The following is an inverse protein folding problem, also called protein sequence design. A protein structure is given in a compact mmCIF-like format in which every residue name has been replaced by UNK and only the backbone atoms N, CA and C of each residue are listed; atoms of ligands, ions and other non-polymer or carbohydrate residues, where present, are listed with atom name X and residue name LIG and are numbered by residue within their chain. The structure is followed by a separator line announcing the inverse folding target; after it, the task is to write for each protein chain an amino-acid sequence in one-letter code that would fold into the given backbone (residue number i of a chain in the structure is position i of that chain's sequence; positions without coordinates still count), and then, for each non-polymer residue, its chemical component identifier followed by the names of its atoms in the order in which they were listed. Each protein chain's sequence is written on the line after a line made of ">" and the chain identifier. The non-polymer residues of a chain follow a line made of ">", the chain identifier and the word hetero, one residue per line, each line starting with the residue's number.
data_IF_295225175612
#
_entry.id   IF_295225175612
#
_cell.length_a   1.000
_cell.length_b   1.000
_cell.length_c   1.000
_cell.angle_alpha   90.00
_cell.angle_beta   90.00
_cell.angle_gamma   90.00
#
_symmetry.space_group_name_H-M   'P 1'
#
loop_
_entity.id
_entity.type
_entity.pdbx_description
1 polymer ?
#
# COMPACT_ATOMS: atom_id res chain seq x y z
N UNK A 1 -9.60 -10.11 -1.84
CA UNK A 1 -8.46 -9.48 -1.27
C UNK A 1 -9.13 -8.53 -0.32
N UNK A 2 -8.51 -8.42 0.77
CA UNK A 2 -8.55 -7.02 1.78
C UNK A 2 -7.31 -5.56 1.38
N UNK A 3 -8.25 -4.52 1.46
CA UNK A 3 -8.21 -3.70 1.01
C UNK A 3 -6.71 -2.85 1.55
N UNK A 4 -6.64 -3.15 3.01
CA UNK A 4 -5.71 -2.66 3.81
C UNK A 4 -4.11 -3.63 3.99
N UNK A 5 -4.50 -4.73 2.94
CA UNK A 5 -3.43 -5.89 3.08
C UNK A 5 -2.51 -5.38 1.80
N UNK A 6 -3.60 -5.47 0.41
CA UNK A 6 -3.51 -4.67 -0.91
C UNK A 6 -2.79 -3.14 -0.87
N UNK A 7 -3.42 -2.37 -0.14
CA UNK A 7 -2.72 -0.93 0.25
C UNK A 7 -1.29 -1.01 0.91
N UNK A 8 -1.03 -1.74 2.23
CA UNK A 8 0.10 -1.84 2.75
C UNK A 8 1.53 -2.23 1.74
N UNK A 9 1.36 -3.13 0.93
CA UNK A 9 1.95 -3.91 0.03
C UNK A 9 2.39 -2.53 -1.07
N UNK A 10 1.17 -2.05 -1.49
CA UNK A 10 1.39 -1.15 -2.79
C UNK A 10 2.40 0.27 -2.10
N UNK A 11 2.26 0.40 -1.01
CA UNK A 11 2.84 1.52 -0.31
C UNK A 11 4.30 1.21 -0.23
N UNK A 12 4.53 -0.12 -0.57
CA UNK A 12 6.35 -0.80 -0.18
C UNK A 12 7.32 0.39 -0.97
N UNK A 13 7.91 0.89 -0.18
CA UNK A 13 8.80 2.48 -0.99
C UNK A 13 9.48 1.67 -2.29
N UNK A 14 9.36 2.53 -3.46
CA UNK A 14 10.30 1.62 -4.78
C UNK A 14 9.28 0.71 -5.96
N UNK A 15 7.96 0.47 -5.38
CA UNK A 15 7.25 -0.17 -5.92
C UNK A 15 6.25 0.77 -6.85
N UNK A 16 5.53 1.63 -6.13
CA UNK A 16 5.17 2.52 -7.19
C UNK A 16 5.57 3.97 -7.08
N UNK A 17 5.63 4.81 -8.29
CA UNK A 17 6.54 5.87 -8.43
C UNK A 17 5.50 6.63 -8.81
N UNK A 18 6.25 8.38 -8.91
CA UNK A 18 5.90 9.38 -9.30
C UNK A 18 6.70 9.98 -9.75
N UNK A 19 6.71 10.93 -11.05
CA UNK A 19 8.13 11.72 -11.84
C UNK A 19 8.56 12.76 -10.69
N UNK A 20 9.86 13.00 -10.40
CA UNK A 20 10.06 14.07 -9.48
C UNK A 20 9.65 15.42 -9.66
N UNK A 21 9.03 16.03 -10.75
CA UNK A 21 8.20 17.30 -10.78
C UNK A 21 6.77 16.99 -10.28
N UNK A 22 6.22 15.92 -10.41
CA UNK A 22 4.98 15.92 -9.67
C UNK A 22 4.92 16.64 -8.15
N UNK A 23 3.27 17.19 -8.41
CA UNK A 23 2.79 17.60 -6.66
C UNK A 23 3.41 17.12 -5.52
N UNK A 24 4.12 17.75 -4.92
CA UNK A 24 5.11 17.68 -3.53
C UNK A 24 3.67 16.36 -2.61
N UNK A 25 2.39 16.88 -2.84
CA UNK A 25 1.62 15.74 -2.32
C UNK A 25 1.29 14.65 -3.04
N UNK A 26 2.19 14.46 -4.31
CA UNK A 26 2.21 12.87 -4.67
C UNK A 26 3.21 12.13 -3.93
N UNK A 27 4.21 12.88 -3.57
CA UNK A 27 5.25 11.83 -3.65
C UNK A 27 5.59 11.73 -1.65
N UNK A 28 6.03 10.28 -1.76
CA UNK A 28 6.37 9.70 -0.27
C UNK A 28 7.31 10.67 0.78
N UNK A 29 7.01 11.10 1.82
CA UNK A 29 7.89 10.89 2.90
C UNK A 29 7.96 10.03 3.92
N UNK A 30 8.00 8.30 3.74
CA UNK A 30 8.42 7.25 4.54
C UNK A 30 9.78 7.50 4.73
N UNK A 31 10.57 6.22 5.58
CA UNK A 31 11.65 5.92 6.04
C UNK A 31 11.70 5.52 4.01
N UNK A 32 12.66 6.01 3.98
CA UNK A 32 13.64 5.22 2.65
C UNK A 32 12.97 6.04 1.06
N UNK A 33 12.09 7.15 1.24
CA UNK A 33 11.82 7.95 0.34
C UNK A 33 12.08 9.30 0.37
N UNK A 34 12.65 9.83 1.70
CA UNK A 34 12.77 11.12 1.55
C UNK A 34 13.92 11.10 2.52
N UNK A 35 14.93 12.02 2.00
CA UNK A 35 15.78 12.64 3.39
C UNK A 35 15.77 13.73 3.98
N UNK A 36 15.35 13.49 5.66
CA UNK A 36 15.18 15.10 6.48
C UNK A 36 16.27 15.71 6.35
N UNK A 37 17.30 15.42 6.71
CA UNK A 37 18.48 15.97 6.56
C UNK A 37 18.85 16.68 5.42
N UNK A 38 18.93 16.45 3.99
CA UNK A 38 19.14 16.86 2.79
C UNK A 38 17.75 17.65 2.29
N UNK A 39 16.72 16.97 2.48
CA UNK A 39 15.95 17.73 1.91
C UNK A 39 14.86 17.54 0.90
N UNK A 40 15.43 16.37 0.61
CA UNK A 40 15.44 16.09 -1.06
C UNK A 40 14.50 14.71 -0.83
N UNK A 41 13.95 14.16 -1.98
CA UNK A 41 13.38 12.89 -2.43
C UNK A 41 14.17 11.47 -3.19
N UNK A 42 14.66 11.02 -2.67
CA UNK A 42 15.42 9.42 -3.20
C UNK A 42 14.78 9.59 -4.68
N UNK A 43 15.71 9.43 -5.83
CA UNK A 43 15.52 9.02 -7.17
C UNK A 43 15.46 7.26 -6.95
N UNK A 44 14.92 6.83 -7.40
CA UNK A 44 14.31 5.08 -7.02
C UNK A 44 14.65 5.16 -8.43
N UNK A 45 14.34 5.49 -9.17
CA UNK A 45 14.45 4.77 -10.72
C UNK A 45 14.60 6.17 -12.05
N UNK A 46 15.98 6.78 -11.93
CA UNK A 46 16.31 8.22 -12.65
C UNK A 46 15.55 9.28 -12.15
N UNK A 47 14.73 9.87 -12.57
CA UNK A 47 14.40 11.32 -12.29
C UNK A 47 12.75 10.73 -11.42
N UNK A 48 12.58 9.58 -10.99
CA UNK A 48 11.38 8.91 -10.17
C UNK A 48 11.40 8.68 -8.83
N UNK A 49 10.48 8.97 -8.16
CA UNK A 49 10.39 9.11 -6.81
C UNK A 49 9.41 8.21 -6.14
N UNK A 50 9.32 7.76 -4.92
CA UNK A 50 8.19 7.04 -4.57
C UNK A 50 6.90 8.04 -4.12
N UNK A 51 6.35 6.85 -4.77
CA UNK A 51 4.93 7.61 -4.82
C UNK A 51 4.22 7.28 -2.98
N UNK A 52 3.59 8.59 -2.78
CA UNK A 52 2.46 8.82 -1.68
C UNK A 52 1.30 7.78 -1.11
N UNK A 53 1.14 7.56 -0.72
CA UNK A 53 -0.32 6.33 0.08
C UNK A 53 -1.14 6.91 -0.60
N UNK A 54 -1.07 8.28 -0.47
CA UNK A 54 -2.79 9.47 -0.73
C UNK A 54 -3.16 9.05 -2.66
N UNK A 55 -1.88 9.02 -3.17
CA UNK A 55 -1.78 8.65 -4.62
C UNK A 55 -1.65 7.65 -5.06
N UNK A 56 -1.70 6.47 -4.13
CA UNK A 56 -1.08 5.03 -4.39
C UNK A 56 -2.91 4.78 -4.31
N UNK A 57 -3.32 5.04 -3.37
CA UNK A 57 -5.50 4.69 -2.95
C UNK A 57 -6.19 5.16 -3.85
N UNK A 58 -5.53 6.28 -4.06
CA UNK A 58 -6.66 7.21 -5.97
C UNK A 58 -6.27 6.26 -7.16
N UNK A 59 -4.94 5.79 -7.11
CA UNK A 59 -4.72 5.20 -8.36
C UNK A 59 -5.66 3.18 -7.80
N UNK A 60 -5.45 2.76 -6.95
CA UNK A 60 -5.92 2.07 -7.01
C UNK A 60 -7.69 1.46 -6.44
N UNK A 61 -8.09 2.89 -6.44
CA UNK A 61 -9.76 2.85 -6.23
C UNK A 61 -10.79 2.80 -7.43
N UNK A 62 -10.97 1.56 -8.10
CA UNK A 62 -11.50 1.01 -9.52
C UNK A 62 -12.66 2.21 -9.03
N UNK A 63 -13.41 2.81 -8.22
CA UNK A 63 -14.67 3.41 -8.29
C UNK A 63 -14.42 5.24 -8.98
N UNK A 64 -12.67 5.31 -8.82
CA UNK A 64 -12.77 6.77 -9.62
C UNK A 64 -12.31 6.79 -11.40
N UNK A 65 -12.47 5.86 -10.99
CA UNK A 65 -11.85 5.36 -12.85
C UNK A 65 -13.25 4.45 -14.02
N UNK A 66 -14.58 4.59 -13.39
CA UNK A 66 -15.93 4.20 -13.74
C UNK A 66 -16.41 5.24 -14.88
N UNK A 67 -15.51 5.62 -16.24
CA UNK A 67 -15.93 6.29 -16.80
C UNK A 67 -15.57 6.24 -18.15
N UNK A 68 -16.11 6.52 -19.12
CA UNK A 68 -15.95 6.42 -20.95
C UNK A 68 -14.44 6.37 -21.19
N UNK A 69 -13.86 6.69 -20.44
CA UNK A 69 -11.89 7.22 -20.62
C UNK A 69 -11.26 5.95 -20.00
N UNK A 70 -11.58 5.56 -18.92
CA UNK A 70 -10.52 5.18 -18.02
C UNK A 70 -11.62 3.81 -17.27
N UNK A 71 -12.47 3.24 -18.03
CA UNK A 71 -13.07 1.90 -17.91
C UNK A 71 -12.14 0.83 -18.87
N UNK A 72 -11.60 1.57 -19.44
CA UNK A 72 -10.56 0.54 -20.49
C UNK A 72 -9.31 -0.19 -19.85
N UNK A 73 -9.36 0.86 -18.05
CA UNK A 73 -8.34 -0.20 -17.35
C UNK A 73 -9.05 -1.29 -16.95
N UNK A 74 -10.00 -1.76 -16.83
CA UNK A 74 -10.89 -2.80 -16.59
C UNK A 74 -11.02 -3.76 -17.67
N UNK A 75 -10.84 -3.17 -19.19
CA UNK A 75 -11.12 -4.56 -20.11
C UNK A 75 -10.57 -5.81 -19.93
N UNK A 76 -11.33 -7.03 -20.18
CA UNK A 76 -10.81 -8.04 -20.15
C UNK A 76 -9.71 -8.54 -21.76
N UNK A 77 -8.80 -8.49 -21.43
CA UNK A 77 -7.99 -8.66 -22.32
C UNK A 77 -7.87 -10.42 -22.72
N UNK A 78 -8.58 -10.90 -21.99
CA UNK A 78 -8.30 -12.34 -22.29
C UNK A 78 -9.29 -12.53 -23.59
N UNK A 79 -9.05 -13.82 -24.59
CA UNK A 79 -9.70 -13.85 -25.97
C UNK A 79 -10.84 -14.73 -25.46
N UNK A 80 -11.86 -14.48 -25.68
CA UNK A 80 -13.50 -14.81 -25.60
C UNK A 80 -14.19 -14.56 -27.02
N UNK A 81 -14.62 -16.15 -27.52
CA UNK A 81 -14.88 -16.07 -29.21
C UNK A 81 -16.52 -15.93 -28.74
N UNK A 82 -17.38 -15.40 -27.44
CA UNK A 82 -18.93 -15.02 -27.68
C UNK A 82 -18.83 -14.15 -28.09
N UNK A 83 -18.19 -12.84 -27.52
CA UNK A 83 -17.81 -11.72 -28.36
C UNK A 83 -17.10 -10.45 -29.08
N UNK A 84 -15.90 -10.99 -29.51
CA UNK A 84 -14.68 -11.12 -30.11
C UNK A 84 -14.63 -11.86 -31.47
N UNK A 85 -14.89 -10.86 -32.59
CA UNK A 85 -14.89 -11.83 -33.75
C UNK A 85 -14.19 -11.10 -35.21
N UNK A 86 -13.69 -12.14 -35.92
CA UNK A 86 -12.99 -11.51 -36.98
C UNK A 86 -13.56 -10.10 -37.84
N UNK A 87 -14.90 -9.79 -37.95
CA UNK A 87 -15.78 -8.53 -37.99
C UNK A 87 -15.02 -7.29 -37.14
N UNK A 88 -15.24 -7.48 -36.11
CA UNK A 88 -14.69 -6.44 -34.90
C UNK A 88 -13.04 -6.42 -35.29
N UNK A 89 -11.86 -7.27 -35.48
CA UNK A 89 -10.85 -7.47 -35.90
C UNK A 89 -10.54 -6.11 -37.26
N UNK A 90 -11.49 -7.05 -38.21
CA UNK A 90 -11.31 -5.98 -39.65
C UNK A 90 -11.60 -4.73 -39.16
N UNK A 91 -12.77 -4.14 -38.33
CA UNK A 91 -13.21 -2.79 -38.21
C UNK A 91 -11.93 -2.50 -37.27
N UNK A 92 -10.80 -2.70 -36.59
CA UNK A 92 -9.84 -2.02 -35.62
C UNK A 92 -9.08 -1.99 -36.78
N UNK A 93 -8.80 -2.92 -37.95
CA UNK A 93 -7.52 -2.82 -38.66
C UNK A 93 -8.00 -1.80 -39.83
N UNK A 94 -9.02 -1.44 -40.31
CA UNK A 94 -9.83 -0.36 -41.33
C UNK A 94 -8.54 0.42 -41.54
N UNK A 95 -8.75 1.02 -42.43
CA UNK A 95 -7.36 2.14 -43.35
C UNK A 95 -6.26 2.12 -42.76
N UNK A 96 -5.53 0.89 -42.51
CA UNK A 96 -4.37 0.58 -42.22
C UNK A 96 -3.54 -0.29 -43.22
N UNK A 97 -2.20 -0.28 -43.19
CA UNK A 97 -1.22 -1.43 -44.35
C UNK A 97 -2.28 -2.45 -43.68
N UNK A 98 -2.79 -3.10 -42.88
CA UNK A 98 -3.29 -4.58 -42.14
C UNK A 98 -4.55 -4.80 -42.66
N UNK A 99 -5.62 -4.01 -43.32
CA UNK A 99 -6.39 -3.81 -43.84
C UNK A 99 -7.10 -4.98 -44.86
N UNK A 100 -6.13 -5.63 -45.35
CA UNK A 100 -5.95 -6.71 -46.49
C UNK A 100 -5.54 -7.44 -46.16
N UNK A 101 -4.76 -8.64 -47.18
CA UNK A 101 -4.32 -9.97 -47.18
C UNK A 101 -2.72 -9.48 -47.35
N UNK A 102 -2.03 -10.27 -46.92
CA UNK A 102 -0.19 -10.50 -47.46
C UNK A 102 -0.48 -12.43 -47.96
N UNK A 103 1.04 -12.30 -48.57
CA UNK A 103 1.48 -13.70 -49.11
C UNK A 103 2.91 -13.88 -48.37
N UNK A 104 2.80 -14.81 -47.55
CA UNK A 104 3.27 -15.19 -46.30
C UNK A 104 4.76 -15.66 -47.14
N UNK A 105 5.90 -14.98 -47.25
CA UNK A 105 7.48 -15.00 -48.24
C UNK A 105 7.99 -16.59 -47.77
N UNK A 106 7.71 -17.11 -46.94
CA UNK A 106 8.58 -18.39 -46.90
C UNK A 106 7.14 -19.70 -47.39
N UNK A 107 6.16 -19.62 -47.16
CA UNK A 107 4.98 -20.58 -47.29
C UNK A 107 3.84 -20.16 -48.85
N UNK A 108 4.45 -19.23 -49.43
CA UNK A 108 3.47 -18.45 -50.79
C UNK A 108 1.95 -18.67 -50.48
N UNK A 109 1.59 -18.76 -49.43
CA UNK A 109 0.29 -18.56 -48.87
C UNK A 109 -0.30 -17.42 -48.45
N UNK A 110 -1.60 -17.13 -48.84
CA UNK A 110 -2.37 -15.98 -48.43
C UNK A 110 -3.03 -16.00 -47.72
N UNK A 111 -2.50 -14.97 -46.56
CA UNK A 111 -3.22 -15.04 -45.52
C UNK A 111 -4.04 -13.38 -45.47
N UNK A 112 -5.24 -12.95 -44.36
CA UNK A 112 -5.90 -11.89 -44.05
C UNK A 112 -4.89 -11.56 -42.72
N UNK A 113 -5.05 -10.13 -42.94
CA UNK A 113 -4.67 -10.31 -41.44
C UNK A 113 -5.13 -10.51 -40.34
N UNK A 114 -6.52 -9.69 -40.39
CA UNK A 114 -8.03 -10.10 -39.43
C UNK A 114 -8.00 -11.60 -39.07
N UNK A 115 -7.96 -12.62 -40.26
CA UNK A 115 -7.98 -13.89 -39.83
C UNK A 115 -6.32 -14.39 -38.71
N UNK A 116 -5.36 -13.59 -39.05
CA UNK A 116 -3.93 -14.07 -38.46
C UNK A 116 -4.19 -13.53 -37.02
N UNK A 117 -5.13 -12.37 -36.77
CA UNK A 117 -4.84 -11.99 -35.13
C UNK A 117 -6.37 -13.08 -34.73
N UNK A 118 -7.00 -13.37 -35.57
CA UNK A 118 -8.20 -14.72 -34.66
C UNK A 118 -7.22 -15.85 -34.11
N UNK A 119 -6.27 -15.93 -35.69
CA UNK A 119 -5.65 -17.43 -34.85
C UNK A 119 -4.43 -16.90 -33.91
N UNK A 120 -3.99 -15.68 -33.95
CA UNK A 120 -3.09 -15.64 -32.41
C UNK A 120 -4.04 -15.10 -31.38
N UNK A 121 -4.82 -15.10 -31.12
CA UNK A 121 -5.83 -15.11 -30.34
C UNK A 121 -5.93 -16.56 -29.54
N UNK A 122 -6.61 -17.56 -30.58
CA UNK A 122 -6.54 -18.63 -30.37
C UNK A 122 -5.76 -19.62 -29.63
N UNK A 123 -4.41 -19.21 -30.06
CA UNK A 123 -3.13 -19.62 -29.44
C UNK A 123 -2.52 -18.78 -28.33
N UNK A 124 -2.83 -17.89 -28.20
CA UNK A 124 -2.18 -16.86 -27.08
C UNK A 124 -3.17 -16.67 -25.79
N UNK A 125 -4.14 -17.16 -26.13
CA UNK A 125 -5.26 -16.50 -24.92
C UNK A 125 -5.31 -15.00 -24.58
N UNK A 126 -5.03 -14.27 -25.44
CA UNK A 126 -5.08 -12.74 -25.65
C UNK A 126 -6.53 -12.07 -26.54
N UNK A 127 -7.04 -11.38 -26.29
CA UNK A 127 -8.07 -10.87 -26.83
C UNK A 127 -7.65 -10.40 -28.20
N UNK A 128 -8.08 -10.62 -29.29
CA UNK A 128 -7.50 -10.23 -30.86
C UNK A 128 -8.10 -8.67 -30.93
N UNK A 129 -8.94 -8.26 -30.33
CA UNK A 129 -9.32 -6.87 -30.21
C UNK A 129 -8.06 -6.21 -29.51
N UNK A 130 -7.58 -6.31 -28.59
CA UNK A 130 -6.40 -5.95 -27.67
C UNK A 130 -4.93 -6.00 -29.00
N UNK A 131 -4.57 -7.44 -29.21
CA UNK A 131 -3.73 -6.97 -30.50
C UNK A 131 -3.53 -6.77 -31.58
N UNK A 132 -5.12 -6.45 -32.24
CA UNK A 132 -4.96 -5.70 -33.43
C UNK A 132 -4.36 -4.09 -32.78
N UNK A 133 -5.23 -3.80 -31.64
CA UNK A 133 -5.13 -1.89 -31.70
C UNK A 133 -4.00 -1.76 -31.18
N UNK A 134 -2.92 -2.95 -30.27
CA UNK A 134 -1.70 -2.40 -29.94
C UNK A 134 -0.94 -2.62 -31.37
N UNK A 135 -1.16 -3.41 -32.08
CA UNK A 135 -0.18 -3.43 -33.22
C UNK A 135 -0.33 -2.03 -34.55
N UNK A 136 -1.59 -1.46 -34.04
CA UNK A 136 -1.94 -0.43 -35.10
C UNK A 136 -1.62 0.88 -34.19
N UNK A 137 -1.62 0.84 -32.95
CA UNK A 137 -0.85 1.92 -32.33
C UNK A 137 0.67 1.95 -32.43
N UNK A 138 1.80 0.65 -32.04
CA UNK A 138 2.98 0.62 -32.57
C UNK A 138 3.87 0.75 -33.91
N UNK A 139 2.87 -0.24 -34.77
CA UNK A 139 3.31 0.34 -36.40
C UNK A 139 2.80 1.39 -36.87
N UNK A 140 1.37 2.13 -36.49
CA UNK A 140 1.02 2.84 -37.48
C UNK A 140 0.13 2.85 -38.42
N UNK A 141 -0.57 3.29 -38.87
CA UNK A 141 -1.63 3.23 -40.12
C UNK A 141 -0.63 2.88 -41.71
N UNK A 142 0.56 3.05 -41.91
CA UNK A 142 0.51 2.83 -43.00
C UNK A 142 2.17 1.58 -42.94
N UNK A 143 2.23 0.86 -41.52
CA UNK A 143 3.37 0.28 -41.04
C UNK A 143 4.83 0.94 -41.11
N UNK A 144 5.48 0.53 -39.65
CA UNK A 144 6.66 0.69 -39.20
C UNK A 144 7.92 -0.60 -40.32
N UNK A 145 8.80 -0.27 -40.81
CA UNK A 145 9.67 -0.71 -41.66
C UNK A 145 10.20 -2.36 -40.79
N UNK A 146 10.10 -2.71 -39.57
CA UNK A 146 9.94 -3.97 -38.72
C UNK A 146 8.61 -4.76 -38.71
N UNK A 147 7.51 -3.94 -38.95
CA UNK A 147 6.48 -4.56 -39.96
C UNK A 147 6.07 -4.94 -40.92
N UNK A 148 6.93 -4.10 -41.98
CA UNK A 148 6.94 -4.92 -43.23
C UNK A 148 8.22 -5.02 -43.56
N UNK A 149 9.12 -5.41 -43.12
CA UNK A 149 9.99 -6.64 -43.12
C UNK A 149 11.39 -5.57 -43.64
N UNK A 150 11.61 -4.35 -44.00
CA UNK A 150 12.43 -3.87 -44.67
C UNK A 150 13.36 -3.13 -43.75
N UNK A 151 13.61 -3.42 -42.51
CA UNK A 151 14.77 -3.12 -41.67
C UNK A 151 16.23 -3.62 -42.47
N UNK A 152 16.71 -2.53 -42.55
CA UNK A 152 18.32 -2.86 -43.23
C UNK A 152 19.26 -3.43 -42.36
N UNK A 153 19.89 -4.77 -43.22
CA UNK A 153 20.61 -6.10 -42.25
C UNK A 153 19.53 -6.90 -41.69
N UNK A 154 18.38 -6.67 -41.40
CA UNK A 154 17.52 -7.40 -41.01
C UNK A 154 15.97 -7.60 -41.87
N UNK A 155 16.29 -7.58 -43.38
CA UNK A 155 15.17 -8.25 -44.43
C UNK A 155 14.61 -9.07 -44.08
N UNK A 156 13.08 -9.12 -44.61
CA UNK A 156 12.61 -10.27 -44.10
C UNK A 156 12.47 -10.71 -43.06
N UNK A 157 12.78 -10.00 -41.86
CA UNK A 157 12.63 -10.35 -40.44
C UNK A 157 11.66 -9.51 -39.98
N UNK A 158 10.56 -10.05 -39.28
CA UNK A 158 9.52 -8.87 -38.74
C UNK A 158 9.13 -9.02 -37.36
N UNK A 159 8.33 -7.87 -36.69
CA UNK A 159 8.29 -7.49 -35.54
C UNK A 159 7.03 -6.29 -35.09
N UNK A 160 5.86 -6.94 -34.68
CA UNK A 160 4.76 -6.30 -34.90
C UNK A 160 3.90 -5.59 -33.64
N UNK A 161 5.09 -6.23 -32.32
CA UNK A 161 4.98 -5.88 -31.61
C UNK A 161 6.13 -5.32 -31.08
N UNK A 162 7.22 -5.10 -31.32
CA UNK A 162 8.02 -4.17 -31.15
C UNK A 162 8.87 -4.67 -29.76
N UNK A 163 8.49 -6.32 -29.67
CA UNK A 163 8.95 -6.75 -28.62
C UNK A 163 10.30 -6.43 -28.41
N UNK A 164 11.79 -6.33 -27.21
CA UNK A 164 12.79 -5.98 -27.79
C UNK A 164 13.24 -4.74 -28.29
N UNK A 165 12.31 -4.15 -28.75
CA UNK A 165 12.91 -3.42 -29.93
C UNK A 165 13.10 -2.04 -28.36
N UNK A 166 14.54 -1.62 -28.24
CA UNK A 166 15.26 -0.52 -27.31
C UNK A 166 16.16 0.13 -27.99
N UNK A 167 16.57 1.05 -27.98
CA UNK A 167 17.58 1.80 -29.17
C UNK A 167 18.70 1.38 -27.89
N UNK A 168 19.68 1.14 -28.16
CA UNK A 168 21.20 1.45 -27.80
C UNK A 168 22.35 2.29 -28.80
N UNK A 169 23.37 2.32 -27.96
CA UNK A 169 23.86 3.38 -28.58
C UNK A 169 24.90 2.87 -30.00
N UNK A 170 24.57 1.57 -30.29
CA UNK A 170 24.74 1.15 -31.63
C UNK A 170 24.32 0.76 -32.34
N UNK A 171 22.39 0.73 -32.17
CA UNK A 171 21.61 0.10 -33.04
C UNK A 171 20.66 0.82 -32.73
N UNK A 172 19.35 1.18 -33.39
CA UNK A 172 17.96 1.51 -33.26
C UNK A 172 17.30 0.63 -32.71
N UNK A 173 16.31 0.81 -32.08
CA UNK A 173 14.90 0.28 -31.67
C UNK A 173 14.26 -0.84 -32.95
N UNK A 174 14.03 -0.52 -34.12
CA UNK A 174 13.83 -1.32 -35.21
C UNK A 174 14.72 -2.43 -35.72
N UNK A 175 15.73 -1.99 -35.55
CA UNK A 175 16.86 -3.05 -35.97
C UNK A 175 17.36 -3.74 -34.78
N UNK A 176 17.61 -3.44 -33.57
CA UNK A 176 17.35 -4.89 -32.05
C UNK A 176 16.13 -5.34 -31.83
N UNK A 177 14.87 -5.08 -32.15
CA UNK A 177 13.38 -5.63 -32.34
C UNK A 177 13.57 -7.22 -33.68
N UNK A 178 14.39 -6.49 -34.76
CA UNK A 178 14.80 -7.40 -35.78
C UNK A 178 15.89 -8.69 -35.70
N UNK A 179 16.89 -7.97 -34.72
CA UNK A 179 17.63 -8.76 -33.99
C UNK A 179 17.01 -10.14 -33.01
N UNK A 180 16.29 -9.65 -32.27
CA UNK A 180 15.56 -10.43 -31.15
C UNK A 180 14.27 -11.21 -32.71
N UNK A 181 13.62 -10.65 -33.14
CA UNK A 181 12.99 -11.91 -34.15
C UNK A 181 13.85 -12.83 -35.19
N UNK A 182 14.90 -12.84 -35.55
CA UNK A 182 15.77 -13.56 -35.84
C UNK A 182 16.61 -14.63 -35.00
N UNK A 183 16.52 -14.42 -33.26
CA UNK A 183 16.86 -15.70 -32.84
C UNK A 183 15.84 -16.29 -32.98
N UNK A 184 16.21 -17.67 -32.45
CA UNK A 184 15.29 -19.21 -32.40
C UNK A 184 14.89 -19.45 -30.77
N UNK A 185 13.67 -19.53 -30.84
CA UNK A 185 12.46 -20.00 -30.02
C UNK A 185 11.29 -20.95 -30.36
N UNK A 186 11.06 -21.69 -30.13
CA UNK A 186 9.77 -22.57 -31.09
C UNK A 186 8.73 -22.23 -30.39
N UNK A 187 8.85 -21.71 -28.86
CA UNK A 187 7.47 -21.47 -27.78
C UNK A 187 7.12 -20.17 -28.94
N UNK A 188 7.67 -19.04 -29.61
CA UNK A 188 7.39 -17.98 -29.74
C UNK A 188 7.49 -18.06 -31.34
N UNK A 189 7.28 -18.91 -32.18
CA UNK A 189 8.10 -19.46 -33.46
C UNK A 189 8.77 -18.32 -34.02
N UNK A 190 10.36 -17.98 -33.13
CA UNK A 190 11.45 -17.38 -33.69
C UNK A 190 11.97 -18.42 -34.63
N UNK A 191 12.27 -18.11 -35.64
CA UNK A 191 12.67 -16.58 -36.08
C UNK A 191 11.53 -16.05 -36.76
N UNK A 192 10.74 -15.33 -37.00
CA UNK A 192 10.10 -14.26 -37.37
C UNK A 192 10.20 -14.16 -38.79
N UNK A 193 10.41 -14.65 -39.53
CA UNK A 193 10.53 -15.04 -40.76
C UNK A 193 9.34 -14.46 -42.12
N UNK A 194 8.08 -14.14 -41.43
CA UNK A 194 6.88 -13.98 -41.74
C UNK A 194 6.01 -13.04 -41.13
N UNK A 195 5.03 -12.40 -41.80
CA UNK A 195 4.26 -11.72 -40.86
C UNK A 195 2.83 -12.90 -39.90
N UNK A 196 2.71 -14.16 -40.39
CA UNK A 196 1.96 -15.19 -39.42
C UNK A 196 2.88 -15.37 -37.99
N UNK A 197 4.09 -16.20 -38.58
CA UNK A 197 5.18 -16.45 -36.79
C UNK A 197 4.95 -14.93 -36.67
N UNK A 198 5.24 -13.83 -36.85
CA UNK A 198 5.50 -12.17 -36.23
C UNK A 198 4.04 -12.44 -35.18
N UNK A 199 3.19 -11.81 -36.14
CA UNK A 199 1.82 -11.71 -34.88
C UNK A 199 1.22 -12.81 -34.23
N UNK A 200 1.55 -14.11 -34.15
CA UNK A 200 0.91 -15.19 -33.56
C UNK A 200 2.00 -15.27 -32.72
N UNK A 201 3.37 -15.67 -32.59
CA UNK A 201 4.40 -15.78 -31.81
C UNK A 201 4.71 -14.55 -31.11
N UNK A 202 4.66 -13.55 -31.58
CA UNK A 202 4.84 -11.91 -30.75
C UNK A 202 3.04 -12.32 -29.66
N UNK A 203 2.06 -12.78 -30.18
CA UNK A 203 0.91 -12.75 -29.41
C UNK A 203 1.50 -13.81 -28.25
N UNK A 204 1.82 -14.69 -28.32
CA UNK A 204 2.24 -15.60 -27.52
C UNK A 204 3.21 -15.03 -26.15
N UNK A 205 4.29 -14.66 -26.73
CA UNK A 205 5.13 -13.74 -25.77
C UNK A 205 4.34 -12.98 -24.96
N UNK A 206 3.30 -12.19 -25.65
CA UNK A 206 2.90 -10.78 -24.78
C UNK A 206 1.45 -11.51 -23.65
N UNK A 207 1.20 -12.73 -24.48
CA UNK A 207 -0.13 -13.67 -23.21
C UNK A 207 1.00 -14.17 -22.14
N UNK A 208 1.82 -14.64 -22.50
CA UNK A 208 3.02 -15.48 -21.38
C UNK A 208 2.85 -14.77 -20.36
N UNK A 209 3.46 -13.37 -20.84
CA UNK A 209 3.56 -12.60 -19.65
C UNK A 209 3.01 -12.39 -18.47
N UNK A 210 1.41 -11.85 -18.49
CA UNK A 210 0.19 -11.08 -17.77
C UNK A 210 -0.95 -12.11 -18.49
N UNK A 211 -1.29 -12.17 -19.28
CA UNK A 211 -2.87 -12.32 -19.55
C UNK A 211 -3.32 -13.74 -18.99
N UNK A 212 -2.24 -14.76 -19.41
CA UNK A 212 -2.41 -16.39 -19.30
C UNK A 212 -2.10 -16.54 -17.74
N UNK A 213 -2.07 -15.72 -16.69
CA UNK A 213 -0.89 -16.00 -15.46
C UNK A 213 -2.77 -15.05 -15.10
N UNK A 214 -3.99 -14.68 -15.40
CA UNK A 214 -4.73 -14.23 -14.55
C UNK A 214 -5.02 -12.31 -14.62
N UNK A 215 -3.45 -12.00 -14.65
CA UNK A 215 -3.22 -10.48 -14.88
C UNK A 215 -3.78 -10.02 -16.34
N UNK A 216 -5.05 -9.99 -16.39
CA UNK A 216 -6.07 -10.06 -17.66
C UNK A 216 -6.58 -8.70 -17.96
N UNK A 217 -6.53 -7.90 -16.85
CA UNK A 217 -6.56 -6.82 -17.71
C UNK A 217 -5.27 -4.98 -16.91
N UNK A 218 -5.25 -4.10 -17.26
CA UNK A 218 -4.32 -3.18 -17.52
C UNK A 218 -3.95 -2.68 -15.37
N UNK A 219 -5.51 -2.84 -15.10
CA UNK A 219 -5.37 -2.79 -13.53
C UNK A 219 -4.85 -3.90 -13.07
N UNK A 220 -4.57 -5.48 -13.10
CA UNK A 220 -4.32 -6.18 -12.59
C UNK A 220 -3.07 -6.03 -13.28
N UNK A 221 -2.15 -5.88 -13.72
CA UNK A 221 -1.15 -5.78 -14.69
C UNK A 221 -0.26 -5.07 -13.77
N UNK A 222 -1.03 -3.76 -13.24
CA UNK A 222 -0.24 -2.59 -12.53
C UNK A 222 -0.16 -3.56 -10.87
N UNK A 223 -1.76 -3.62 -10.55
CA UNK A 223 -1.38 -3.78 -9.09
C UNK A 223 -1.10 -5.66 -8.57
N UNK A 224 -1.08 -6.24 -9.57
CA UNK A 224 -0.48 -7.29 -9.19
C UNK A 224 -1.12 -8.43 -8.67
N UNK A 225 -2.98 -8.34 -8.10
CA UNK A 225 -3.80 -9.17 -7.24
C UNK A 225 -4.25 -10.48 -7.59
N UNK A 226 -3.59 -11.24 -8.51
CA UNK A 226 -4.13 -12.44 -8.77
C UNK A 226 -3.00 -13.09 -8.80
N UNK A 227 -2.84 -13.88 -7.94
CA UNK A 227 -1.63 -15.44 -8.17
C UNK A 227 -1.24 -15.94 -9.25
N UNK A 228 -0.82 -15.60 -10.39
CA UNK A 228 -0.52 -16.06 -11.21
C UNK A 228 0.68 -16.98 -11.33
N UNK A 229 1.45 -17.57 -9.95
CA UNK A 229 2.29 -18.66 -9.76
C UNK A 229 3.39 -17.34 -9.64
N UNK A 230 3.58 -16.31 -9.33
CA UNK A 230 4.60 -15.60 -8.87
C UNK A 230 4.11 -15.11 -7.52
N UNK A 231 3.55 -15.20 -7.15
CA UNK A 231 3.03 -14.92 -5.21
C UNK A 231 2.06 -13.31 -5.75
N UNK A 232 1.61 -12.49 -4.83
CA UNK A 232 0.95 -11.57 -5.29
C UNK A 232 2.24 -10.43 -4.88
N UNK A 233 1.53 -8.75 -5.78
CA UNK A 233 2.12 -7.58 -5.70
C UNK A 233 4.03 -7.87 -6.10
N UNK A 234 4.39 -8.77 -6.59
CA UNK A 234 5.64 -8.74 -7.22
C UNK A 234 5.68 -8.88 -8.75
N UNK A 235 4.68 -9.55 -9.83
CA UNK A 235 4.90 -9.13 -10.76
C UNK A 235 3.91 -7.65 -11.70
N UNK A 236 4.17 -6.81 -11.33
CA UNK A 236 3.55 -5.49 -11.92
C UNK A 236 4.58 -5.43 -13.56
N UNK A 237 3.35 -4.77 -13.85
CA UNK A 237 3.89 -4.44 -15.56
C UNK A 237 4.95 -2.93 -15.50
N UNK A 238 4.93 -2.45 -14.91
CA UNK A 238 5.17 -1.10 -14.15
C UNK A 238 5.34 -0.03 -12.69
N UNK A 239 6.41 0.47 -12.76
CA UNK A 239 6.38 1.18 -11.58
C UNK A 239 5.81 2.20 -11.79
N UNK A 240 5.22 3.37 -12.34
CA UNK A 240 4.62 4.46 -12.42
C UNK A 240 2.93 3.80 -12.04
N UNK A 241 2.53 5.01 -11.10
CA UNK A 241 1.34 4.65 -10.32
C UNK A 241 0.21 4.75 -11.02
N UNK A 242 0.10 5.68 -11.95
CA UNK A 242 -0.75 5.84 -12.99
C UNK A 242 -0.95 5.29 -14.30
N UNK A 243 0.55 4.49 -14.89
CA UNK A 243 0.47 3.85 -15.85
C UNK A 243 -0.60 3.24 -16.66
N UNK A 244 -1.73 2.31 -15.72
CA UNK A 244 -2.47 1.51 -16.26
C UNK A 244 -3.56 2.49 -16.66
N UNK A 245 -3.96 3.89 -15.94
CA UNK A 245 -4.58 4.78 -16.73
C UNK A 245 -4.48 5.40 -17.99
N UNK A 246 -2.88 5.82 -17.87
CA UNK A 246 -2.16 6.47 -19.58
C UNK A 246 -2.58 5.14 -20.78
N UNK A 247 -2.47 3.48 -20.05
CA UNK A 247 -2.77 2.89 -21.05
C UNK A 247 -4.10 2.63 -21.94
N UNK A 248 -5.12 3.05 -20.70
CA UNK A 248 -6.09 3.01 -20.92
C UNK A 248 -6.73 3.77 -21.59
N UNK A 249 -6.51 5.10 -21.75
CA UNK A 249 -6.89 6.43 -22.32
C UNK A 249 -6.17 5.94 -24.28
N UNK A 250 -4.63 4.85 -24.44
CA UNK A 250 -4.41 4.88 -25.45
C UNK A 250 -4.79 3.87 -26.12
N UNK A 251 -5.58 2.95 -25.62
CA UNK A 251 -6.42 1.62 -25.22
C UNK A 251 -7.72 2.55 -26.61
N UNK A 252 -8.50 2.84 -25.35
CA UNK A 252 -9.47 3.77 -26.15
C UNK A 252 -9.74 4.93 -27.59
N UNK A 253 -8.70 5.39 -27.50
CA UNK A 253 -8.12 6.05 -28.93
C UNK A 253 -7.82 5.02 -30.09
N UNK A 254 -7.25 3.83 -29.64
CA UNK A 254 -7.55 2.84 -30.83
C UNK A 254 -8.41 1.79 -30.99
N UNK A 255 -9.52 2.35 -30.44
CA UNK A 255 -10.49 1.66 -30.71
C UNK A 255 -11.49 2.52 -32.26
N UNK A 256 -12.37 2.38 -32.88
CA UNK A 256 -13.03 2.91 -33.71
C UNK A 256 -14.61 2.97 -33.26
N UNK A 257 -14.97 3.67 -33.36
CA UNK A 257 -16.68 3.90 -32.87
C UNK A 257 -17.23 2.91 -32.80
N UNK A 258 -17.26 2.17 -34.15
CA UNK A 258 -17.39 0.71 -34.12
C UNK A 258 -17.57 -0.10 -33.27
N UNK A 259 -16.33 -0.12 -32.54
CA UNK A 259 -15.83 -1.20 -31.88
C UNK A 259 -16.25 -0.30 -29.99
N UNK A 260 -16.48 0.34 -29.99
CA UNK A 260 -16.70 1.50 -28.62
C UNK A 260 -17.97 1.13 -28.94
N UNK A 261 -19.05 0.57 -29.69
CA UNK A 261 -20.56 0.40 -29.65
C UNK A 261 -20.58 -1.58 -29.69
N UNK A 262 -19.74 -1.94 -29.82
CA UNK A 262 -19.56 -3.51 -29.71
C UNK A 262 -19.53 -3.97 -27.87
N UNK A 263 -19.99 -5.27 -28.12
CA UNK A 263 -20.17 -6.20 -26.75
C UNK A 263 -18.76 -6.19 -26.06
N UNK A 264 -18.41 -5.60 -24.86
CA UNK A 264 -16.90 -5.52 -24.20
C UNK A 264 -17.43 -6.30 -22.70
N UNK A 265 -16.19 -6.67 -22.04
CA UNK A 265 -16.36 -7.30 -21.16
C UNK A 265 -15.19 -6.39 -20.43
N UNK A 266 -15.61 -6.15 -18.79
CA UNK A 266 -14.85 -5.37 -17.83
C UNK A 266 -14.86 -5.93 -16.82
N UNK A 267 -13.49 -6.48 -16.15
CA UNK A 267 -13.36 -7.03 -14.80
C UNK A 267 -13.06 -5.54 -13.88
N UNK A 268 -13.88 -5.47 -13.26
CA UNK A 268 -13.81 -4.26 -12.38
C UNK A 268 -13.70 -5.04 -10.41
N UNK A 269 -12.28 -4.99 -10.24
CA UNK A 269 -11.67 -5.63 -8.99
C UNK A 269 -13.27 -4.62 -7.62
N UNK A 270 -13.31 -5.91 -6.62
CA UNK A 270 -13.77 -4.97 -5.18
C UNK A 270 -13.25 -5.56 -4.31
N UNK A 271 -12.41 -5.33 -3.22
CA UNK A 271 -12.05 -5.57 -2.08
C UNK A 271 -12.40 -5.37 -0.97
N UNK A 272 -12.29 -6.23 -0.46
CA UNK A 272 -13.08 -6.30 1.52
C UNK A 272 -12.51 -5.24 1.97
N UNK A 273 -13.44 -4.11 2.71
CA UNK A 273 -12.84 -4.11 3.82
C UNK A 273 -12.60 -2.41 3.11
N UNK A 274 -12.77 -2.03 1.80
CA UNK A 274 -12.29 -0.59 1.20
C UNK A 274 -13.47 0.57 1.85
N UNK A 275 -12.53 1.70 1.88
CA UNK A 275 -13.25 3.27 2.69
C UNK A 275 -14.53 3.45 1.65
N UNK A 276 -15.71 3.41 2.68
CA UNK A 276 -16.92 3.96 2.44
C UNK A 276 -16.74 5.30 1.16
N UNK A 277 -15.69 6.22 1.42
CA UNK A 277 -15.90 6.56 0.02
C UNK A 277 -14.43 6.36 -0.54
N UNK A 278 -15.19 7.64 -2.13
CA UNK A 278 -14.19 7.41 -2.93
C UNK A 278 -12.58 8.37 -2.15
N UNK A 279 -11.91 7.42 -2.39
CA UNK A 279 -10.21 7.86 -2.31
C UNK A 279 -9.50 9.20 -3.40
N UNK A 280 -9.42 10.36 -2.97
CA UNK A 280 -9.42 11.50 -3.56
C UNK A 280 -8.49 11.56 -3.94
N UNK A 281 -8.24 12.20 -4.96
CA UNK A 281 -6.83 12.59 -6.23
C UNK A 281 -6.37 13.54 -5.32
N UNK A 282 -5.12 13.57 -5.18
CA UNK A 282 -4.17 14.81 -4.28
C UNK A 282 -4.13 16.03 -4.92
N UNK A 283 -4.70 17.26 -4.34
CA UNK A 283 -4.59 18.56 -5.12
C UNK A 283 -3.26 19.11 -5.23
N UNK A 284 -3.10 19.07 -3.52
CA UNK A 284 -2.03 20.26 -2.33
C UNK A 284 -0.85 20.07 -3.92
N UNK A 285 -0.70 21.50 -3.87
CA UNK A 285 0.79 21.59 -3.62
C UNK A 285 2.23 21.76 -2.59
N UNK A 286 1.22 21.27 -1.46
CA UNK A 286 2.39 21.17 0.04
C UNK A 286 2.92 20.00 0.06
N UNK A 287 3.23 19.47 0.78
CA UNK A 287 4.77 18.18 0.96
C UNK A 287 3.47 17.62 2.08
N UNK A 288 3.76 16.11 1.81
CA UNK A 288 3.36 14.93 3.25
C UNK A 288 4.32 15.22 4.19
N UNK A 289 4.80 16.16 4.72
CA UNK A 289 5.74 16.57 6.32
C UNK A 289 5.17 16.02 7.32
N UNK A 290 4.25 15.52 7.51
CA UNK A 290 3.47 15.10 8.67
C UNK A 290 3.91 14.76 9.73
N UNK A 291 5.13 14.63 10.09
CA UNK A 291 6.32 13.91 10.94
C UNK A 291 6.40 15.38 12.24
N UNK A 292 6.34 14.75 13.72
CA UNK A 292 7.17 15.13 14.66
C UNK A 292 8.86 15.37 14.63
N UNK A 293 9.36 16.61 15.05
CA UNK A 293 10.54 16.56 15.48
C UNK A 293 11.03 16.53 16.64
N UNK A 294 9.90 16.64 17.64
CA UNK A 294 9.98 16.40 19.33
C UNK A 294 8.79 15.66 19.16
N UNK A 295 8.67 14.96 20.53
CA UNK A 295 7.88 14.35 21.61
C UNK A 295 7.98 14.33 23.11
N UNK A 296 7.54 15.07 23.77
CA UNK A 296 7.65 14.42 25.02
C UNK A 296 6.54 14.92 26.47
N UNK A 297 6.82 14.16 27.35
CA UNK A 297 5.65 14.18 28.34
C UNK A 297 6.55 15.09 29.69
N UNK A 298 5.98 15.96 30.26
CA UNK A 298 6.68 16.60 31.34
C UNK A 298 6.44 15.58 32.53
N UNK A 299 7.52 15.56 33.62
CA UNK A 299 7.71 14.80 34.76
C UNK A 299 8.47 13.31 34.65
N UNK A 300 8.28 12.79 33.14
CA UNK A 300 8.29 11.57 32.76
C UNK A 300 9.01 11.29 31.60
N UNK A 301 9.30 10.07 31.10
CA UNK A 301 10.20 9.58 29.92
C UNK A 301 9.01 9.10 29.23
N UNK A 302 9.00 8.97 27.73
CA UNK A 302 8.35 8.17 27.02
C UNK A 302 8.69 6.67 26.71
N UNK A 303 8.39 6.02 26.30
CA UNK A 303 9.01 4.32 25.57
C UNK A 303 8.64 3.67 25.06
N UNK A 304 8.96 3.84 23.71
CA UNK A 304 10.52 3.91 23.68
C UNK A 304 11.21 5.51 23.07
N UNK A 305 12.79 5.42 23.21
CA UNK A 305 12.78 7.38 23.18
C UNK A 305 12.01 7.25 21.95
N UNK A 306 11.85 8.48 21.49
CA UNK A 306 11.04 9.56 20.58
C UNK A 306 12.18 9.03 19.20
N UNK A 307 11.12 8.25 18.05
CA UNK A 307 12.01 8.59 17.07
C UNK A 307 10.44 8.99 15.99
N UNK A 308 10.91 9.66 15.16
CA UNK A 308 9.92 10.27 14.33
C UNK A 308 8.81 9.20 13.55
N UNK A 309 9.14 8.08 13.08
CA UNK A 309 8.67 7.04 12.48
C UNK A 309 8.01 6.09 13.36
N UNK A 310 8.59 6.06 14.59
CA UNK A 310 7.37 5.47 15.66
C UNK A 310 6.37 6.27 15.85
N UNK A 311 4.74 5.43 16.25
CA UNK A 311 3.98 6.26 16.58
C UNK A 311 2.99 5.86 17.83
N UNK A 312 3.34 5.16 18.28
CA UNK A 312 2.83 4.62 19.75
C UNK A 312 4.07 4.52 21.09
N UNK A 313 3.61 4.94 22.09
CA UNK A 313 4.55 5.52 23.12
C UNK A 313 3.43 4.91 24.38
N UNK A 314 4.77 4.44 25.51
CA UNK A 314 3.99 4.72 26.91
C UNK A 314 4.84 5.28 27.63
N UNK A 315 4.09 5.67 29.09
CA UNK A 315 4.66 6.53 29.55
C UNK A 315 4.16 6.22 31.27
N UNK A 316 4.69 6.07 32.24
CA UNK A 316 4.32 6.13 33.68
C UNK A 316 4.71 7.25 34.72
N UNK A 317 3.37 7.32 35.32
CA UNK A 317 3.54 8.47 36.45
C UNK A 317 3.03 8.16 38.15
N UNK A 318 3.34 8.71 38.56
CA UNK A 318 3.05 8.58 40.35
C UNK A 318 1.68 8.93 40.98
N UNK A 319 1.13 8.49 41.66
CA UNK A 319 -0.38 8.62 42.11
C UNK A 319 -0.53 10.17 42.25
N UNK A 320 -0.06 11.20 42.80
CA UNK A 320 0.50 12.64 43.13
C UNK A 320 0.10 13.19 41.50
N UNK A 321 0.72 12.60 40.62
CA UNK A 321 0.16 13.76 39.34
C UNK A 321 -0.53 13.01 38.67
N UNK A 322 -1.70 13.97 39.05
CA UNK A 322 -3.20 14.11 38.36
C UNK A 322 -3.14 14.75 36.77
N UNK A 323 -2.27 15.85 36.60
CA UNK A 323 -2.30 15.83 35.12
C UNK A 323 -0.41 16.02 34.31
N UNK A 324 -0.37 16.54 33.62
CA UNK A 324 1.31 16.04 32.68
C UNK A 324 0.93 17.52 31.20
N UNK A 325 1.99 17.81 30.94
CA UNK A 325 1.67 18.59 29.75
C UNK A 325 2.66 17.81 28.70
N UNK A 326 1.74 17.53 27.36
CA UNK A 326 2.50 17.09 26.75
C UNK A 326 2.88 18.20 25.36
N UNK A 327 4.26 17.63 25.23
CA UNK A 327 5.08 18.80 24.22
C UNK A 327 5.02 18.13 22.77
N UNK A 328 4.74 18.92 21.88
CA UNK A 328 5.62 18.09 20.67
C UNK A 328 5.61 19.36 19.80
N UNK A 329 6.26 19.39 18.77
CA UNK A 329 6.77 20.03 17.39
C UNK A 329 6.65 19.36 16.54
N UNK A 330 6.56 20.39 15.25
CA UNK A 330 6.17 19.61 13.93
C UNK A 330 7.47 19.43 13.44
N UNK A 331 8.01 19.00 12.39
CA UNK A 331 9.17 18.91 11.36
C UNK A 331 8.78 19.73 10.51
N UNK A 332 8.08 19.79 9.66
CA UNK A 332 7.32 20.05 8.51
C UNK A 332 7.11 21.55 8.69
N UNK A 333 7.72 22.89 7.95
CA UNK A 333 7.73 24.28 8.24
C UNK A 333 6.17 24.32 8.36
N UNK A 334 5.51 23.79 7.74
CA UNK A 334 3.87 24.17 7.36
C UNK A 334 2.95 23.45 8.35
N UNK A 335 3.32 22.47 9.07
CA UNK A 335 2.55 21.11 9.57
C UNK A 335 2.21 22.26 10.65
N UNK A 336 0.89 20.96 11.14
CA UNK A 336 0.25 22.04 12.65
C UNK A 336 0.35 20.71 13.37
N UNK A 337 0.34 20.76 14.86
CA UNK A 337 0.06 19.91 15.68
C UNK A 337 -0.78 20.03 16.80
N UNK A 338 -2.03 19.06 16.44
CA UNK A 338 -2.82 19.20 18.02
C UNK A 338 -2.95 18.38 18.97
N UNK A 339 -3.50 18.37 19.88
CA UNK A 339 -3.32 16.94 20.95
C UNK A 339 -1.84 17.23 21.71
N UNK A 340 -1.47 18.49 21.63
CA UNK A 340 -0.07 18.77 22.79
C UNK A 340 -1.31 19.60 24.10
N UNK A 341 -0.06 20.05 25.02
CA UNK A 341 -0.62 20.78 26.20
C UNK A 341 -1.10 19.86 27.33
N UNK A 342 -1.77 20.55 28.44
CA UNK A 342 -1.72 20.18 29.63
C UNK A 342 -3.15 18.79 29.02
N UNK A 343 -3.44 17.97 30.18
CA UNK A 343 -3.83 16.45 30.21
C UNK A 343 -4.01 16.37 31.36
N UNK A 344 -5.19 15.93 31.66
CA UNK A 344 -5.97 15.96 33.00
C UNK A 344 -5.67 13.99 32.92
N UNK A 345 -5.08 13.30 34.21
CA UNK A 345 -4.74 12.07 34.45
C UNK A 345 -5.77 11.24 35.45
N UNK A 346 -6.39 10.36 34.92
CA UNK A 346 -6.98 9.56 35.95
C UNK A 346 -6.32 8.15 36.09
N UNK A 347 -6.43 7.61 37.37
CA UNK A 347 -5.62 6.64 37.90
C UNK A 347 -6.08 5.48 37.00
N UNK A 348 -4.91 5.08 36.30
CA UNK A 348 -4.89 3.49 35.65
C UNK A 348 -4.33 4.18 34.10
N UNK A 349 -4.71 3.44 33.16
CA UNK A 349 -4.36 3.76 31.41
C UNK A 349 -5.12 5.20 31.26
N UNK A 350 -4.04 5.62 30.86
CA UNK A 350 -4.82 7.18 29.87
C UNK A 350 -4.37 7.10 28.28
N UNK A 351 -4.74 7.57 27.43
CA UNK A 351 -4.73 7.48 25.93
C UNK A 351 -4.75 8.84 25.40
N UNK A 352 -3.62 9.65 25.02
CA UNK A 352 -3.58 10.25 24.90
C UNK A 352 -3.02 10.25 23.22
N UNK A 353 -3.49 10.86 22.34
CA UNK A 353 -3.35 11.23 20.92
C UNK A 353 -2.99 12.55 19.83
N UNK A 354 -1.54 12.63 20.11
CA UNK A 354 -1.39 13.80 19.37
C UNK A 354 -0.85 14.03 17.47
N UNK A 355 -1.92 14.72 16.91
CA UNK A 355 -1.85 14.40 15.63
C UNK A 355 -1.33 15.66 14.96
N UNK A 356 -0.10 15.45 14.20
CA UNK A 356 0.86 15.93 12.80
C UNK A 356 -0.17 16.34 11.34
N UNK A 357 -0.67 17.37 11.52
CA UNK A 357 -1.14 17.62 10.14
C UNK A 357 0.01 18.60 9.26
N UNK A 358 0.28 17.47 8.23
CA UNK A 358 0.99 18.08 6.65
C UNK A 358 1.02 19.59 5.88
N UNK A 359 1.17 20.07 4.97
CA UNK A 359 0.93 20.86 4.27
C UNK A 359 0.05 20.58 3.13
N UNK A 360 0.58 19.19 2.64
CA UNK A 360 -1.03 18.78 2.02
C UNK A 360 -2.18 18.26 3.07
N UNK A 361 -2.12 18.37 4.28
CA UNK A 361 -3.58 17.86 4.70
C UNK A 361 -3.54 16.87 5.20
N UNK A 362 -1.73 15.80 4.75
CA UNK A 362 -2.38 14.31 5.19
C UNK A 362 -1.98 13.97 6.95
N UNK A 363 -2.37 13.40 7.40
CA UNK A 363 -2.47 13.76 9.32
C UNK A 363 -1.75 12.15 9.35
N UNK A 364 -0.73 12.28 10.51
CA UNK A 364 0.01 11.37 10.92
C UNK A 364 -0.34 11.56 13.10
N UNK A 365 -0.75 10.66 13.59
CA UNK A 365 -1.61 10.18 15.11
C UNK A 365 -0.52 9.69 15.94
N UNK A 366 1.00 9.88 16.68
CA UNK A 366 1.18 9.63 17.46
C UNK A 366 0.37 9.06 18.99
N UNK A 367 0.43 8.29 19.50
CA UNK A 367 -0.34 7.49 20.87
C UNK A 367 0.69 7.44 21.83
N UNK A 368 0.19 8.26 23.31
CA UNK A 368 1.04 7.80 23.90
C UNK A 368 0.15 7.44 25.37
N UNK A 369 0.34 6.09 25.33
CA UNK A 369 -0.43 5.38 26.74
C UNK A 369 0.26 5.50 28.38
N UNK A 370 -0.62 6.59 29.11
CA UNK A 370 0.27 7.15 30.12
C UNK A 370 -0.34 5.99 31.51
N UNK A 371 0.09 5.77 31.90
CA UNK A 371 -0.42 5.05 33.00
C UNK A 371 0.11 5.42 34.46
N UNK A 372 -0.98 5.77 35.19
CA UNK A 372 -0.87 6.80 36.12
C UNK A 372 -1.40 5.81 37.24
N UNK A 373 -0.05 5.65 38.16
CA UNK A 373 -0.26 4.68 39.12
C UNK A 373 -1.41 4.56 40.37
N UNK A 374 -2.04 4.06 41.39
CA UNK A 374 -2.94 3.80 42.64
C UNK A 374 -2.12 4.81 43.24
N UNK A 375 -2.67 5.64 44.26
CA UNK A 375 -2.47 6.05 45.71
C UNK A 375 -1.87 4.92 46.21
N UNK A 376 -0.82 4.30 46.49
CA UNK A 376 -0.16 3.86 47.73
C UNK A 376 -1.87 4.14 48.95
N UNK A 377 -2.21 3.12 49.14
CA UNK A 377 -3.18 3.38 50.62
C UNK A 377 -2.11 3.12 51.64
N UNK A 378 -1.40 3.90 52.63
CA UNK A 378 -0.76 3.85 53.59
C UNK A 378 -2.09 3.30 54.57
N UNK A 379 -2.13 1.88 55.27
CA UNK A 379 -2.81 1.55 56.41
C UNK A 379 -2.27 2.38 57.09
N UNK A 380 -3.57 2.61 57.99
CA UNK A 380 -3.62 3.61 59.12
C UNK A 380 -2.72 2.51 59.96
N UNK A 381 -2.32 2.89 61.62
CA UNK A 381 -1.58 2.02 62.71
C UNK A 381 -3.30 1.74 63.30
N UNK A 382 -2.73 0.02 63.35
CA UNK A 382 -4.40 -0.41 64.07
C UNK A 382 -5.26 -1.03 62.75
N UNK A 383 -5.18 -0.75 61.73
CA UNK A 383 -5.37 -1.56 60.77
C UNK A 383 -4.97 -2.81 60.19
N UNK A 384 -5.29 -3.75 61.10
CA UNK A 384 -4.36 -5.10 61.04
C UNK A 384 -5.03 -6.11 59.96
N UNK A 385 -6.36 -6.14 60.02
CA UNK A 385 -7.02 -6.74 58.88
C UNK A 385 -6.58 -6.04 57.39
N UNK A 386 -6.07 -4.51 57.45
CA UNK A 386 -6.40 -4.29 56.17
C UNK A 386 -7.81 -3.70 55.49
N UNK A 387 -8.55 -3.75 55.84
CA UNK A 387 -9.88 -3.06 54.89
C UNK A 387 -9.89 -1.72 55.32
N UNK A 388 -9.36 -1.13 55.79
CA UNK A 388 -9.01 0.56 56.01
C UNK A 388 -10.07 1.30 57.48
N UNK A 389 -10.64 0.25 58.12
CA UNK A 389 -11.65 0.48 59.01
C UNK A 389 -10.74 0.26 60.30
N UNK A 390 -10.86 1.03 61.23
CA UNK A 390 -10.32 0.65 63.04
C UNK A 390 -11.71 0.23 63.39
N UNK A 391 -11.93 -1.11 63.34
CA UNK A 391 -12.89 -2.00 63.83
C UNK A 391 -12.36 -3.06 65.69
N UNK A 392 -13.37 -3.31 65.94
CA UNK A 392 -13.20 -4.77 67.17
C UNK A 392 -12.53 -5.86 66.22
N UNK A 393 -12.65 -5.57 65.27
CA UNK A 393 -12.65 -6.85 64.06
C UNK A 393 -10.71 -7.14 64.44
N UNK A 394 -9.95 -5.71 64.28
CA UNK A 394 -8.76 -5.61 64.23
C UNK A 394 -8.04 -5.90 65.86
N UNK A 395 -8.83 -5.29 66.53
CA UNK A 395 -8.33 -5.77 68.31
C UNK A 395 -8.53 -7.25 68.16
N UNK A 396 -9.63 -8.10 67.94
CA UNK A 396 -9.57 -9.27 67.66
C UNK A 396 -8.60 -9.81 67.00
N UNK A 397 -7.72 -9.72 66.15
CA UNK A 397 -6.72 -10.10 65.41
C UNK A 397 -5.04 -10.19 66.30
N UNK A 398 -5.26 -9.10 66.89
CA UNK A 398 -4.35 -8.90 68.03
C UNK A 398 -4.39 -9.82 68.60
N UNK A 399 -5.58 -9.99 69.77
CA UNK A 399 -5.68 -10.64 70.64
C UNK A 399 -5.27 -12.26 70.52
N UNK A 400 -5.88 -12.62 68.96
CA UNK A 400 -5.64 -14.11 68.32
C UNK A 400 -4.35 -14.53 68.29
N UNK A 401 -3.65 -12.93 67.67
CA UNK A 401 -2.11 -13.04 67.76
C UNK A 401 -1.34 -13.79 68.92
N UNK A 402 -1.79 -12.78 69.78
CA UNK A 402 -1.03 -13.07 71.18
C UNK A 402 -1.17 -14.33 71.75
N UNK A 403 -2.16 -14.82 71.78
CA UNK A 403 -3.39 -16.22 72.13
C UNK A 403 -2.51 -17.56 71.32
N UNK A 404 -1.65 -17.10 70.33
CA UNK A 404 -1.17 -18.14 69.14
C UNK A 404 -2.03 -18.53 68.18
N UNK A 405 -3.33 -17.97 68.18
CA UNK A 405 -4.56 -18.42 67.51
C UNK A 405 -4.15 -18.19 65.99
N UNK A 406 -3.30 -17.07 65.87
CA UNK A 406 -3.39 -16.64 64.43
C UNK A 406 -1.65 -15.99 64.23
N UNK A 407 -1.21 -15.93 62.70
CA UNK A 407 -0.08 -15.29 61.86
C UNK A 407 -0.28 -13.91 61.54
N UNK A 408 0.42 -13.08 62.00
CA UNK A 408 0.31 -11.85 61.80
C UNK A 408 1.98 -11.76 60.31
N UNK A 409 1.90 -11.15 59.67
CA UNK A 409 2.66 -10.85 58.58
C UNK A 409 3.56 -9.91 59.11
N UNK A 410 5.36 -8.88 58.75
CA UNK A 410 5.57 -8.14 59.06
C UNK A 410 5.08 -6.52 59.04
N UNK A 411 3.90 -6.22 58.11
CA UNK A 411 3.29 -5.04 58.01
C UNK A 411 2.14 -5.52 58.98
N UNK A 412 1.43 -6.04 59.06
CA UNK A 412 0.50 -6.19 60.26
C UNK A 412 1.18 -6.14 61.54
N UNK A 413 1.99 -6.63 61.67
CA UNK A 413 2.57 -6.43 63.36
C UNK A 413 3.04 -5.01 63.04
N UNK A 414 3.73 -4.69 62.38
CA UNK A 414 3.80 -2.90 62.66
C UNK A 414 2.69 -2.12 62.55
N UNK A 415 2.00 -2.62 62.08
CA UNK A 415 0.46 -1.68 62.10
C UNK A 415 -0.09 -2.13 63.55
N UNK A 416 -0.36 -3.46 64.35
CA UNK A 416 -1.00 -3.82 65.31
C UNK A 416 -0.02 -3.32 66.57
N UNK A 417 1.44 -3.08 66.65
CA UNK A 417 1.86 -2.54 68.15
C UNK A 417 1.29 -0.85 67.80
N UNK A 418 0.48 -0.58 68.83
CA UNK A 418 0.03 0.42 68.95
C UNK A 418 0.38 1.53 70.22
N UNK A 419 1.32 0.99 70.98
CA UNK A 419 1.88 1.60 71.56
C UNK A 419 3.77 2.34 71.31
N UNK A 420 4.18 1.29 70.22
CA UNK A 420 5.16 1.32 69.76
C UNK A 420 6.47 1.06 70.69
N UNK A 421 6.18 -0.22 71.28
CA UNK A 421 7.20 -1.31 72.01
C UNK A 421 7.96 -2.26 71.50
N UNK A 422 7.67 -2.41 69.91
CA UNK A 422 8.10 -3.29 69.61
C UNK A 422 7.66 -4.77 69.30
N UNK A 423 5.91 -4.74 70.78
CA UNK A 423 5.58 -5.98 70.71
C UNK A 423 4.35 -6.18 70.38
N UNK A 424 3.69 -7.13 69.78
CA UNK A 424 1.54 -7.17 70.18
C UNK A 424 1.18 -7.95 70.84
N UNK A 425 0.66 -7.48 71.77
CA UNK A 425 0.34 -7.70 73.21
C UNK A 425 -1.39 -7.42 73.10
N UNK A 426 -1.76 -7.84 74.24
CA UNK A 426 -3.49 -7.40 75.16
C UNK A 426 -2.93 -5.48 75.48
N UNK A 427 -2.13 -4.77 75.61
CA UNK A 427 -2.19 -3.53 75.59
C UNK A 427 -2.40 -2.89 74.22
N UNK A 428 -2.00 -3.24 73.20
CA UNK A 428 -2.21 -2.46 71.84
C UNK A 428 -3.73 -2.79 71.93
N UNK A 429 -4.23 -3.97 71.86
CA UNK A 429 -5.62 -4.66 71.27
C UNK A 429 -6.74 -3.31 72.49
N UNK A 430 -6.23 -3.38 73.32
CA UNK A 430 -6.85 -1.89 74.79
C UNK A 430 -6.73 -0.70 74.10
N UNK A 431 -5.57 -0.34 73.35
CA UNK A 431 -4.91 1.06 73.05
C UNK A 431 -6.14 1.28 71.38
N UNK A 432 -6.08 -0.03 70.87
CA UNK A 432 -7.25 0.29 69.33
C UNK A 432 -8.26 0.41 70.35
N UNK A 433 -9.07 -0.17 70.57
CA UNK A 433 -10.36 -0.27 71.48
C UNK A 433 -10.72 1.16 72.24
N UNK A 434 -10.07 1.48 72.95
CA UNK A 434 -10.06 3.12 73.80
C UNK A 434 -9.94 4.20 72.18
N UNK A 435 -8.78 3.67 71.32
CA UNK A 435 -9.33 4.45 70.23
C UNK A 435 -10.46 4.70 69.25
N UNK A 436 -11.04 3.63 69.22
CA UNK A 436 -12.02 3.60 68.73
C UNK A 436 -13.53 3.79 69.25
N UNK A 437 -13.62 3.68 70.38
CA UNK A 437 -14.48 4.08 71.44
C UNK A 437 -14.51 5.58 71.72
N UNK A 438 -13.44 6.54 70.94
CA UNK A 438 -13.38 7.84 71.12
C UNK A 438 -13.63 8.65 69.48
N UNK A 439 -13.91 7.75 68.62
CA UNK A 439 -13.87 7.95 66.97
C UNK A 439 -15.57 8.23 66.68
#
# INVERSE_FOLDING_TARGET
>A
MDWNTALKEECVVGRNLVHSSALASWKSMEKGAYDFNGGYWYGLDGSWVAASKEIIMYYMDPRNFLNDTYIFMFENQSYDPSYQTESGVKTILADTFMSGSYTCPDTKKKYTYSQTFMDAAKKSGVSPYHLASRCRNEQGVNGAPQSLGTVKGYENYFNFFDIQAYATSTMTAAEMGCKYAKTTNPTYLLPWTNQYKSIVGGSIFLGTGYITKGQDTLYLQKFDMVDGGNGLYYHQYMTCVFGQANEAISLKNAYSQDILNSAMEFKIPVYNNMPDKLCPKPTSSGDNNNYLKSLSVSGTSISPKFDKFTTSYTAKVNAEISSVTVNANPLGKSAKVSGKGKVSLKTGENTVKVTCTAASGVKRTYTIKITRKAASQTLQQGDVNGDKYLTVVDALLMLRYNAGKTQLDPAQLKRADMNGDGKVDVIDALTLLKKISQS
#
